data_IF_119789495433
#
_entry.id   IF_119789495433
#
_cell.length_a   1.000
_cell.length_b   1.000
_cell.length_c   1.000
_cell.angle_alpha   90.00
_cell.angle_beta   90.00
_cell.angle_gamma   90.00
#
_symmetry.space_group_name_H-M   'P 1'
#
loop_
_entity.id
_entity.type
_entity.pdbx_description
1 polymer ?
#
# COMPACT_ATOMS: atom_id res chain seq x y z
N UNK A 1 -17.46 -19.88 -17.56
CA UNK A 1 -16.44 -18.70 -17.53
C UNK A 1 -17.76 -17.60 -16.73
N UNK A 2 -17.06 -17.28 -15.76
CA UNK A 2 -17.39 -15.48 -15.23
C UNK A 2 -16.78 -15.02 -15.66
N UNK A 3 -18.09 -13.55 -16.53
CA UNK A 3 -17.46 -12.31 -16.96
C UNK A 3 -17.02 -11.76 -16.59
N UNK A 4 -15.47 -10.98 -16.99
CA UNK A 4 -15.15 -10.30 -16.37
C UNK A 4 -15.20 -9.04 -16.47
N UNK A 5 -16.61 -8.83 -17.31
CA UNK A 5 -17.23 -7.01 -17.22
C UNK A 5 -17.27 -6.87 -15.87
N UNK A 6 -17.67 -7.46 -14.96
CA UNK A 6 -18.51 -8.01 -13.75
C UNK A 6 -17.96 -7.26 -12.58
N UNK A 7 -16.52 -7.05 -12.79
CA UNK A 7 -16.17 -7.20 -11.74
C UNK A 7 -15.85 -6.01 -10.80
N UNK A 8 -16.03 -4.87 -11.82
CA UNK A 8 -15.93 -3.35 -11.81
C UNK A 8 -17.68 -2.81 -11.10
N UNK A 9 -18.62 -3.61 -11.87
CA UNK A 9 -19.78 -2.93 -11.64
C UNK A 9 -20.63 -2.72 -10.21
N UNK A 10 -20.49 -3.38 -9.84
CA UNK A 10 -20.92 -3.88 -8.23
C UNK A 10 -20.04 -3.03 -6.95
N UNK A 11 -18.99 -2.65 -7.52
CA UNK A 11 -17.97 -1.81 -6.29
C UNK A 11 -18.79 -0.90 -5.83
N UNK A 12 -19.11 -0.25 -4.49
CA UNK A 12 -19.45 0.38 -3.80
C UNK A 12 -18.50 1.29 -3.48
N UNK A 13 -18.49 2.33 -4.65
CA UNK A 13 -17.39 3.64 -4.45
C UNK A 13 -17.52 4.43 -3.52
N UNK A 14 -16.65 5.27 -2.90
CA UNK A 14 -17.34 6.26 -1.72
C UNK A 14 -16.65 7.49 -3.19
N UNK A 15 -18.31 8.08 -2.57
CA UNK A 15 -18.74 9.48 -3.17
C UNK A 15 -18.27 10.83 -2.68
N UNK A 16 -17.99 10.75 -1.38
CA UNK A 16 -17.66 12.18 -1.21
C UNK A 16 -16.24 12.16 -0.94
N UNK A 17 -15.84 13.21 -1.20
CA UNK A 17 -13.88 13.16 -1.21
C UNK A 17 -13.87 14.49 0.16
N UNK A 18 -13.02 14.07 0.49
CA UNK A 18 -12.14 15.01 1.67
C UNK A 18 -11.41 16.36 0.74
N UNK A 19 -10.56 16.74 2.01
CA UNK A 19 -9.43 17.72 1.82
C UNK A 19 -8.20 17.28 0.65
N UNK A 20 -7.37 17.68 0.50
CA UNK A 20 -6.04 17.76 -0.26
C UNK A 20 -5.48 16.75 0.54
N UNK A 21 -4.76 15.77 0.83
CA UNK A 21 -3.62 14.78 1.26
C UNK A 21 -2.60 14.78 1.11
N UNK A 22 -2.20 14.68 0.03
CA UNK A 22 -1.44 14.78 -1.20
C UNK A 22 -1.22 15.46 -2.13
N UNK A 23 -0.09 16.13 -2.61
CA UNK A 23 0.08 17.00 -3.48
C UNK A 23 1.42 16.97 -3.90
N UNK A 24 1.54 17.15 -5.28
CA UNK A 24 2.27 16.89 -6.29
C UNK A 24 2.75 17.91 -7.18
N UNK A 25 3.63 18.85 -7.71
CA UNK A 25 4.34 19.34 -8.14
C UNK A 25 5.18 19.58 -9.04
N UNK A 26 5.24 19.54 -10.66
CA UNK A 26 6.17 19.03 -11.29
C UNK A 26 7.27 18.10 -11.02
N UNK A 27 7.10 17.36 -10.19
CA UNK A 27 7.67 16.09 -9.57
C UNK A 27 8.64 15.38 -10.97
N UNK A 28 10.31 15.59 -11.03
CA UNK A 28 10.79 15.29 -12.08
C UNK A 28 11.85 14.06 -11.24
N UNK A 29 12.82 13.14 -11.99
CA UNK A 29 13.55 12.14 -11.34
C UNK A 29 14.39 12.10 -12.61
N UNK A 30 15.29 11.00 -12.76
CA UNK A 30 16.27 10.46 -13.64
C UNK A 30 15.16 10.00 -15.06
N UNK A 31 13.90 9.15 -14.26
CA UNK A 31 12.74 8.68 -14.49
C UNK A 31 11.65 8.96 -15.42
N UNK A 32 11.51 10.31 -15.04
CA UNK A 32 10.13 10.78 -14.81
C UNK A 32 10.53 12.25 -15.12
N UNK A 33 9.81 12.79 -16.12
CA UNK A 33 10.32 14.40 -16.99
C UNK A 33 9.33 15.57 -16.09
N UNK A 34 8.12 14.98 -15.44
CA UNK A 34 7.26 16.28 -15.30
C UNK A 34 6.01 15.47 -14.54
N UNK A 35 5.69 15.57 -13.23
CA UNK A 35 4.40 15.12 -12.92
C UNK A 35 3.59 16.08 -12.29
N UNK A 36 2.05 16.39 -11.96
CA UNK A 36 1.76 17.27 -11.21
C UNK A 36 0.33 16.68 -10.97
N UNK A 37 -0.23 16.42 -9.71
CA UNK A 37 -1.30 15.83 -9.27
C UNK A 37 -1.65 16.40 -7.59
N UNK A 38 -2.85 16.06 -7.30
CA UNK A 38 -3.50 15.96 -5.92
C UNK A 38 -4.69 14.38 -6.04
N UNK A 39 -4.16 14.08 -4.65
CA UNK A 39 -5.05 13.15 -3.83
C UNK A 39 -5.81 13.54 -2.74
N UNK A 40 -7.03 13.54 -2.54
CA UNK A 40 -7.81 13.68 -1.64
C UNK A 40 -8.06 12.45 -0.84
N UNK A 41 -8.42 13.09 0.74
CA UNK A 41 -9.14 12.28 1.63
C UNK A 41 -10.24 11.24 1.49
N UNK A 42 -10.30 9.83 0.93
CA UNK A 42 -11.19 9.63 0.64
C UNK A 42 -11.21 8.87 -1.28
N UNK A 43 -10.30 9.41 -1.66
CA UNK A 43 -10.10 9.29 -3.04
C UNK A 43 -8.97 8.39 -3.20
N UNK A 44 -9.73 7.79 -4.36
CA UNK A 44 -8.70 6.65 -4.96
C UNK A 44 -8.34 7.25 -6.63
N UNK A 45 -7.40 7.81 -6.76
CA UNK A 45 -6.90 7.84 -8.00
C UNK A 45 -6.10 7.07 -8.46
N UNK A 46 -6.70 6.64 -10.03
CA UNK A 46 -6.20 5.29 -10.75
C UNK A 46 -5.06 6.31 -11.64
N UNK A 47 -3.48 5.50 -12.00
CA UNK A 47 -2.65 5.48 -12.72
C UNK A 47 -3.09 4.21 -13.62
N UNK A 48 -3.53 5.05 -15.12
CA UNK A 48 -3.35 3.91 -16.14
C UNK A 48 -2.54 4.29 -17.34
N UNK A 49 -1.66 3.54 -18.02
CA UNK A 49 -0.93 3.54 -19.10
C UNK A 49 -0.09 2.03 -19.77
N UNK A 50 0.58 2.81 -20.80
CA UNK A 50 1.05 1.58 -21.21
C UNK A 50 2.53 1.47 -20.43
N UNK A 51 2.88 0.38 -20.55
CA UNK A 51 4.55 0.15 -20.05
C UNK A 51 5.43 0.98 -20.08
N UNK A 52 6.24 1.38 -18.99
CA UNK A 52 7.00 2.20 -19.36
C UNK A 52 6.61 3.88 -19.51
N UNK A 53 4.89 4.24 -19.12
CA UNK A 53 4.53 5.66 -18.82
C UNK A 53 4.75 6.51 -18.04
N UNK A 54 6.23 5.80 -16.76
CA UNK A 54 6.15 6.58 -15.72
C UNK A 54 5.20 6.77 -14.57
N UNK A 55 4.43 5.15 -14.80
CA UNK A 55 3.77 5.40 -13.28
C UNK A 55 4.32 4.75 -11.87
N UNK A 56 4.75 4.05 -12.18
CA UNK A 56 5.81 3.44 -10.90
C UNK A 56 6.97 4.59 -10.37
N UNK A 57 7.77 5.04 -11.66
CA UNK A 57 8.68 5.70 -11.00
C UNK A 57 8.04 7.19 -10.58
N UNK A 58 6.85 8.02 -10.72
CA UNK A 58 6.30 8.60 -9.92
C UNK A 58 5.98 8.62 -8.18
N UNK A 59 6.13 7.53 -8.42
CA UNK A 59 5.33 6.98 -6.66
C UNK A 59 6.68 6.50 -6.16
N UNK A 60 7.57 6.19 -6.49
CA UNK A 60 9.07 5.76 -6.33
C UNK A 60 9.78 6.75 -5.95
N UNK A 61 9.54 7.96 -6.86
CA UNK A 61 10.37 9.21 -6.72
C UNK A 61 9.70 10.00 -5.00
N UNK A 62 7.68 9.95 -5.12
CA UNK A 62 7.45 10.62 -3.70
C UNK A 62 7.50 9.60 -3.09
N UNK A 63 7.85 8.42 -2.66
CA UNK A 63 8.58 7.42 -1.38
C UNK A 63 9.73 7.56 -0.94
N UNK A 64 10.86 8.34 -2.04
CA UNK A 64 12.41 8.63 -1.93
C UNK A 64 12.71 6.94 -2.26
N UNK A 65 12.56 6.48 -2.87
CA UNK A 65 13.09 5.36 -3.45
C UNK A 65 13.48 5.33 -4.98
N UNK A 66 13.69 6.76 -5.23
CA UNK A 66 14.16 7.11 -6.66
C UNK A 66 14.67 8.59 -6.25
N UNK A 67 15.97 9.16 -6.71
CA UNK A 67 16.25 10.10 -6.38
C UNK A 67 15.31 11.38 -7.01
N UNK A 68 14.79 12.29 -6.74
CA UNK A 68 14.05 13.88 -7.16
C UNK A 68 15.15 14.37 -7.53
N UNK A 69 14.78 14.78 -9.29
CA UNK A 69 15.51 16.25 -9.63
C UNK A 69 15.37 17.06 -9.51
N UNK A 70 13.57 17.27 -9.35
CA UNK A 70 13.21 18.79 -9.15
C UNK A 70 11.28 18.07 -8.71
N UNK A 71 10.68 19.31 -8.66
CA UNK A 71 8.96 19.54 -8.00
C UNK A 71 9.57 19.36 -6.58
N UNK A 72 8.21 19.68 -6.07
CA UNK A 72 7.84 19.11 -4.95
C UNK A 72 6.95 18.24 -4.02
N UNK A 73 6.64 17.60 -3.25
CA UNK A 73 5.48 16.98 -2.85
C UNK A 73 5.32 17.55 -1.46
N UNK A 74 3.85 18.16 -1.08
CA UNK A 74 3.44 18.08 0.29
C UNK A 74 2.11 16.82 0.52
N UNK A 75 2.65 16.93 1.70
CA UNK A 75 1.17 15.54 2.62
C UNK A 75 0.76 16.93 3.75
N UNK A 76 -0.58 17.06 3.67
CA UNK A 76 -1.65 18.02 4.32
C UNK A 76 -0.89 19.01 4.49
N UNK A 77 -0.77 19.73 3.05
CA UNK A 77 -0.07 20.99 3.17
C UNK A 77 1.54 21.48 3.37
N UNK A 78 2.10 20.59 3.92
CA UNK A 78 3.34 20.50 5.07
C UNK A 78 4.12 19.95 3.49
N UNK A 79 5.62 20.58 3.30
CA UNK A 79 6.47 19.63 2.48
C UNK A 79 6.92 18.29 2.88
N UNK A 80 6.69 17.14 2.03
CA UNK A 80 7.13 16.11 2.44
C UNK A 80 8.49 15.90 1.40
N UNK A 81 10.07 15.56 2.12
CA UNK A 81 10.90 15.12 2.26
C UNK A 81 11.47 14.14 2.12
N UNK A 82 10.64 12.97 1.13
CA UNK A 82 11.71 11.81 1.42
C UNK A 82 12.67 11.26 0.85
N UNK A 83 13.67 10.97 1.29
CA UNK A 83 14.94 10.51 0.81
C UNK A 83 14.97 9.06 0.91
N UNK A 84 14.33 8.40 1.19
CA UNK A 84 14.19 6.65 1.55
C UNK A 84 13.04 6.58 2.03
N UNK A 85 12.31 5.14 1.47
CA UNK A 85 10.80 4.77 1.79
C UNK A 85 10.44 4.69 3.12
N UNK A 86 11.60 4.47 4.37
CA UNK A 86 11.33 4.96 5.34
C UNK A 86 11.09 6.29 5.92
N UNK A 87 11.43 7.14 5.75
CA UNK A 87 10.75 8.43 5.21
C UNK A 87 9.35 8.70 4.98
N UNK A 88 9.16 8.05 3.94
CA UNK A 88 7.66 7.99 3.87
C UNK A 88 7.11 7.52 4.72
N UNK A 89 7.42 6.01 5.04
CA UNK A 89 6.43 5.27 5.74
C UNK A 89 6.53 6.41 7.04
N UNK A 90 7.06 6.84 7.89
CA UNK A 90 7.17 7.65 8.97
C UNK A 90 6.36 8.91 9.06
N UNK A 91 5.90 9.55 7.66
CA UNK A 91 5.48 10.28 7.41
C UNK A 91 3.87 10.08 7.07
N UNK A 92 3.60 8.68 7.27
CA UNK A 92 2.30 8.17 7.00
C UNK A 92 2.15 8.18 5.45
N UNK A 93 3.02 8.17 4.43
CA UNK A 93 2.77 7.40 3.07
C UNK A 93 3.33 5.75 2.85
N UNK A 94 2.70 4.80 2.64
CA UNK A 94 3.27 3.69 2.52
C UNK A 94 2.85 3.22 0.68
N UNK A 95 3.87 2.15 0.48
CA UNK A 95 3.56 1.61 -0.76
C UNK A 95 3.56 0.13 -0.84
N UNK A 96 2.09 -0.79 -1.62
CA UNK A 96 2.54 -1.94 -1.73
C UNK A 96 3.48 -2.23 -3.22
N UNK A 97 4.67 -2.84 -3.05
CA UNK A 97 5.05 -2.73 -4.59
C UNK A 97 4.18 -3.75 -5.62
N UNK A 98 4.62 -3.68 -7.10
CA UNK A 98 3.96 -4.76 -7.95
C UNK A 98 4.31 -5.94 -7.87
N UNK A 99 5.98 -6.51 -7.54
CA UNK A 99 6.38 -7.75 -7.28
C UNK A 99 6.40 -7.86 -6.00
N UNK A 100 5.74 -9.02 -5.32
CA UNK A 100 5.39 -8.93 -3.46
C UNK A 100 6.17 -10.14 -3.57
N UNK A 101 6.97 -10.88 -4.66
CA UNK A 101 7.69 -11.74 -3.57
C UNK A 101 9.11 -11.51 -3.74
N UNK A 102 9.75 -10.59 -4.48
CA UNK A 102 11.14 -9.64 -4.11
C UNK A 102 10.67 -8.45 -3.39
N UNK A 103 9.65 -8.05 -3.04
CA UNK A 103 10.06 -6.60 -2.84
C UNK A 103 8.53 -6.33 -1.95
N UNK A 104 7.81 -7.54 -1.76
CA UNK A 104 6.59 -7.55 -0.70
C UNK A 104 6.87 -8.40 0.22
N UNK A 105 6.75 -9.23 0.57
CA UNK A 105 7.31 -10.51 1.08
C UNK A 105 8.57 -10.80 2.17
N UNK A 106 8.41 -10.96 3.12
CA UNK A 106 10.08 -11.52 3.58
C UNK A 106 9.32 -13.04 3.98
N UNK A 107 10.05 -13.91 3.00
CA UNK A 107 9.82 -15.71 2.81
C UNK A 107 9.71 -16.05 3.56
N UNK A 108 11.31 -15.85 4.33
CA UNK A 108 10.99 -17.06 5.53
C UNK A 108 10.33 -16.73 6.73
N UNK A 109 10.10 -15.54 6.95
CA UNK A 109 9.15 -14.85 7.82
C UNK A 109 7.61 -15.51 8.11
N UNK A 110 7.59 -15.47 9.27
CA UNK A 110 6.21 -16.34 9.59
C UNK A 110 5.07 -15.25 8.88
N UNK A 111 3.74 -15.92 8.78
CA UNK A 111 2.89 -14.46 8.28
C UNK A 111 2.68 -13.46 9.63
N UNK A 112 2.03 -13.79 10.63
CA UNK A 112 2.55 -12.53 11.62
C UNK A 112 3.27 -11.30 11.88
N UNK A 113 4.56 -12.09 11.65
CA UNK A 113 6.20 -11.22 11.46
C UNK A 113 5.88 -10.32 10.23
N UNK A 114 5.58 -11.40 9.61
CA UNK A 114 4.88 -10.22 7.70
C UNK A 114 4.06 -9.02 8.33
N UNK A 115 2.98 -9.53 8.67
CA UNK A 115 2.15 -8.25 9.11
C UNK A 115 2.78 -7.04 10.10
N UNK A 116 3.26 -7.82 10.95
CA UNK A 116 3.81 -6.92 12.36
C UNK A 116 4.97 -5.86 11.67
N UNK A 117 5.52 -6.18 10.75
CA UNK A 117 6.70 -5.24 10.74
C UNK A 117 7.08 -4.11 10.08
N UNK A 118 5.78 -3.82 9.67
CA UNK A 118 5.91 -2.19 9.16
C UNK A 118 5.91 -1.55 10.42
N UNK A 119 5.64 -2.38 11.67
CA UNK A 119 4.87 -1.69 13.12
C UNK A 119 5.96 -1.54 13.95
N UNK A 120 7.36 -2.43 13.85
CA UNK A 120 7.95 -2.35 14.20
C UNK A 120 8.63 -1.24 15.38
N UNK A 121 8.92 -0.52 15.06
CA UNK A 121 8.79 1.25 15.54
C UNK A 121 8.05 1.41 17.39
N UNK A 122 6.40 0.83 16.91
CA UNK A 122 5.69 0.66 18.01
C UNK A 122 6.07 -0.88 19.00
N UNK A 123 6.27 -1.40 18.47
CA UNK A 123 6.71 -3.01 18.90
C UNK A 123 8.03 -2.47 19.57
N UNK A 124 9.05 -1.69 19.15
CA UNK A 124 10.05 -2.04 20.07
C UNK A 124 10.53 -1.01 20.67
N UNK A 125 10.95 -1.32 22.03
CA UNK A 125 11.80 -0.76 23.61
C UNK A 125 12.88 0.01 22.97
N UNK A 126 13.60 0.80 23.20
CA UNK A 126 14.44 1.49 23.70
C UNK A 126 15.54 1.10 23.52
N UNK A 127 15.62 -0.35 24.10
CA UNK A 127 16.83 -1.16 23.77
C UNK A 127 16.93 -2.05 23.33
N UNK A 128 15.96 -2.24 21.95
CA UNK A 128 15.70 -2.63 20.83
C UNK A 128 15.15 -4.12 20.49
N UNK A 129 14.21 -4.20 21.78
CA UNK A 129 13.38 -5.44 22.50
C UNK A 129 12.15 -5.85 21.82
N UNK A 130 11.66 -6.68 20.75
CA UNK A 130 10.63 -6.40 20.38
C UNK A 130 9.65 -6.75 21.05
N UNK A 131 8.24 -6.54 21.64
CA UNK A 131 7.31 -6.82 22.44
C UNK A 131 6.40 -7.58 21.78
N UNK A 132 6.60 -8.97 21.98
CA UNK A 132 6.13 -10.19 21.32
C UNK A 132 4.79 -10.45 21.75
N UNK A 133 3.69 -9.91 22.49
CA UNK A 133 2.30 -9.63 22.72
C UNK A 133 1.86 -9.21 21.55
N UNK A 134 2.71 -7.77 21.54
CA UNK A 134 2.00 -6.33 20.73
C UNK A 134 1.78 -7.21 19.29
N UNK A 135 3.49 -7.87 18.93
CA UNK A 135 3.13 -8.50 17.32
C UNK A 135 2.45 -9.66 17.21
N UNK A 136 2.45 -9.96 17.72
CA UNK A 136 1.00 -11.32 18.21
C UNK A 136 -0.07 -10.65 17.97
N UNK A 137 -0.62 -9.67 18.57
CA UNK A 137 -1.54 -8.62 18.38
C UNK A 137 -1.64 -8.13 17.31
N UNK A 138 -0.78 -7.44 16.88
CA UNK A 138 -1.15 -6.93 15.17
C UNK A 138 -1.32 -8.03 14.47
N UNK A 139 -0.44 -9.18 14.39
CA UNK A 139 -0.66 -9.97 13.37
C UNK A 139 -2.44 -10.78 13.47
N UNK A 140 -3.09 -10.57 14.41
CA UNK A 140 -3.66 -11.42 14.99
C UNK A 140 -5.47 -10.18 14.09
N UNK A 141 -4.88 -9.11 14.40
CA UNK A 141 -5.73 -7.96 14.20
C UNK A 141 -5.86 -7.88 12.66
N UNK A 142 -4.57 -8.08 12.18
CA UNK A 142 -4.37 -7.69 10.54
C UNK A 142 -4.63 -9.20 9.72
N UNK A 143 -5.07 -10.55 10.59
CA UNK A 143 -5.74 -11.61 9.45
C UNK A 143 -6.97 -11.08 9.74
N UNK A 144 -7.67 -10.95 10.45
CA UNK A 144 -8.84 -10.93 11.06
C UNK A 144 -9.59 -9.41 10.10
N UNK A 145 -8.80 -8.19 10.46
CA UNK A 145 -9.49 -7.65 9.76
C UNK A 145 -9.60 -7.57 7.66
N UNK A 146 -8.51 -8.20 7.60
CA UNK A 146 -7.74 -8.26 6.01
C UNK A 146 -8.69 -9.63 5.76
N UNK A 147 -9.29 -10.66 6.58
CA UNK A 147 -9.89 -11.93 6.11
C UNK A 147 -8.96 -12.80 5.48
N UNK A 148 -7.30 -12.64 6.14
CA UNK A 148 -6.14 -13.39 5.58
C UNK A 148 -6.49 -15.25 5.86
N UNK A 149 -6.85 -16.08 5.46
CA UNK A 149 -6.77 -17.55 5.38
C UNK A 149 -5.45 -18.14 5.80
N UNK A 150 -5.36 -18.12 6.87
CA UNK A 150 -4.19 -18.85 6.99
C UNK A 150 -4.59 -19.66 8.75
N UNK A 151 -4.81 -20.96 9.14
CA UNK A 151 -4.82 -21.90 9.92
C UNK A 151 -3.85 -21.00 11.68
N UNK A 152 -3.03 -20.66 10.91
CA UNK A 152 -1.57 -20.30 12.24
C UNK A 152 -0.85 -19.02 11.34
N UNK A 153 -0.45 -18.27 12.45
CA UNK A 153 0.59 -16.98 12.18
C UNK A 153 1.45 -17.43 11.90
N UNK A 154 2.27 -18.49 13.13
CA UNK A 154 3.39 -19.26 12.37
C UNK A 154 4.15 -19.55 11.47
N UNK A 155 2.69 -19.88 10.54
CA UNK A 155 3.24 -20.37 9.05
C UNK A 155 3.68 -19.63 8.35
N UNK A 156 4.64 -20.23 7.25
CA UNK A 156 5.71 -19.18 6.58
C UNK A 156 4.50 -19.08 5.44
N UNK A 157 4.91 -17.12 5.30
CA UNK A 157 3.89 -16.56 4.40
C UNK A 157 3.96 -17.05 2.60
N UNK A 158 5.84 -17.21 2.54
CA UNK A 158 5.52 -18.84 1.08
C UNK A 158 4.29 -19.69 1.21
N UNK A 159 3.74 -20.02 2.04
CA UNK A 159 2.58 -21.52 2.15
C UNK A 159 1.55 -20.49 1.51
N UNK A 160 1.18 -19.21 1.90
CA UNK A 160 0.09 -18.96 1.45
C UNK A 160 -0.77 -18.58 -0.09
N UNK A 161 -1.49 -18.62 -0.60
CA UNK A 161 -1.77 -18.47 -1.89
C UNK A 161 -1.70 -17.04 -2.06
N UNK A 162 -1.22 -16.31 -3.43
CA UNK A 162 -0.88 -15.35 -3.47
C UNK A 162 -1.73 -13.91 -3.41
N UNK A 163 -3.23 -14.17 -3.47
CA UNK A 163 -4.56 -13.15 -2.85
C UNK A 163 -4.06 -12.77 -0.71
N UNK A 164 -3.67 -14.12 -0.75
CA UNK A 164 -3.62 -13.98 1.00
C UNK A 164 -2.01 -13.63 1.11
N UNK A 165 -0.63 -13.73 0.65
CA UNK A 165 -0.06 -12.66 0.70
C UNK A 165 -0.31 -11.77 0.31
N UNK A 166 -0.40 -11.16 -0.62
CA UNK A 166 -1.11 -9.59 -0.70
C UNK A 166 -1.97 -9.00 0.46
N UNK A 167 -2.76 -9.30 0.65
CA UNK A 167 -3.59 -8.92 1.90
C UNK A 167 -2.68 -8.77 3.00
N UNK A 168 -1.75 -9.60 3.02
CA UNK A 168 -0.79 -9.75 4.60
C UNK A 168 0.44 -8.61 4.28
N UNK A 169 0.73 -8.26 3.21
CA UNK A 169 1.41 -7.07 2.57
C UNK A 169 0.51 -5.70 3.15
N UNK A 170 -0.83 -5.79 2.50
CA UNK A 170 -1.70 -4.48 3.09
C UNK A 170 -1.97 -4.56 4.22
N UNK A 171 -2.12 -5.71 5.37
CA UNK A 171 -2.23 -5.32 6.71
C UNK A 171 -1.19 -5.01 6.88
N UNK A 172 0.06 -5.13 6.93
CA UNK A 172 1.06 -4.51 7.40
C UNK A 172 0.95 -3.04 7.47
N UNK A 173 1.01 -2.49 6.21
CA UNK A 173 0.67 -0.79 5.73
C UNK A 173 -0.43 -0.44 6.82
N UNK A 174 -1.14 -1.04 6.66
CA UNK A 174 -2.86 -0.59 7.04
C UNK A 174 -2.52 0.05 8.82
N UNK A 175 -1.87 -1.08 9.36
CA UNK A 175 -1.14 -1.30 11.10
C UNK A 175 -0.59 -0.15 11.63
N UNK A 176 0.24 0.59 10.34
CA UNK A 176 0.61 1.91 10.74
C UNK A 176 -0.09 2.86 10.48
N UNK A 177 -1.86 2.71 10.19
CA UNK A 177 -2.37 3.67 10.23
C UNK A 177 -1.77 4.93 9.17
N UNK A 178 -1.49 4.66 8.04
CA UNK A 178 -1.11 5.92 6.85
C UNK A 178 -2.26 6.61 6.29
N UNK A 179 -1.86 7.63 6.14
CA UNK A 179 -2.31 8.88 5.28
C UNK A 179 -2.94 8.58 3.62
N UNK A 180 -1.59 7.97 2.70
CA UNK A 180 -1.67 7.76 1.90
C UNK A 180 -1.31 6.42 1.89
N UNK A 181 -1.90 5.66 0.85
CA UNK A 181 -1.44 4.14 0.60
C UNK A 181 -1.75 4.02 -1.01
N UNK A 182 -0.33 4.06 -1.36
CA UNK A 182 -0.01 3.57 -3.00
C UNK A 182 0.24 2.00 -2.97
N UNK A 183 -0.76 1.64 -3.95
CA UNK A 183 -1.07 0.06 -4.27
C UNK A 183 -0.24 -0.02 -6.14
N UNK A 184 0.64 -0.48 -6.51
CA UNK A 184 1.34 -0.92 -7.39
C UNK A 184 1.12 -2.15 -8.06
N UNK A 185 0.12 -2.50 -8.93
CA UNK A 185 -0.27 -3.58 -9.61
C UNK A 185 -0.89 -4.20 -8.79
N UNK A 186 -1.76 -4.04 -7.50
CA UNK A 186 -1.80 -5.12 -6.23
C UNK A 186 -2.70 -6.51 -6.70
N UNK A 187 -3.21 -6.47 -7.95
CA UNK A 187 -3.64 -7.92 -7.92
C UNK A 187 -3.02 -8.31 -9.14
N UNK A 188 -2.02 -8.54 -9.57
CA UNK A 188 -1.18 -8.76 -10.42
C UNK A 188 -0.76 -10.31 -10.21
N UNK A 189 -0.95 -11.30 -10.94
CA UNK A 189 -0.53 -12.53 -10.20
C UNK A 189 -1.61 -13.47 -9.27
N UNK A 190 -2.83 -12.36 -8.85
CA UNK A 190 -4.07 -13.18 -7.92
C UNK A 190 -5.18 -13.32 -8.79
N UNK A 191 -6.05 -14.78 -8.67
CA UNK A 191 -7.07 -15.21 -9.25
C UNK A 191 -8.38 -14.03 -9.15
N UNK A 192 -9.34 -14.37 -10.08
CA UNK A 192 -10.63 -13.51 -10.57
C UNK A 192 -11.05 -13.60 -9.11
N UNK A 193 -11.49 -14.32 -8.45
CA UNK A 193 -12.46 -14.60 -7.04
C UNK A 193 -11.66 -13.29 -6.04
N UNK A 194 -9.82 -13.13 -6.26
CA UNK A 194 -9.48 -13.02 -4.57
C UNK A 194 -9.69 -10.65 -5.01
N UNK A 195 -9.61 -11.15 -6.58
CA UNK A 195 -9.42 -9.80 -7.50
C UNK A 195 -10.68 -9.05 -6.79
N UNK A 196 -11.97 -9.10 -7.13
CA UNK A 196 -12.86 -8.50 -6.47
C UNK A 196 -12.84 -8.06 -4.99
N UNK A 197 -12.82 -9.20 -4.28
CA UNK A 197 -12.60 -9.32 -2.78
C UNK A 197 -11.11 -7.83 -2.41
N UNK A 198 -10.52 -7.72 -3.15
CA UNK A 198 -9.03 -6.78 -2.74
C UNK A 198 -9.81 -5.33 -3.61
N UNK A 199 -10.21 -5.31 -4.68
CA UNK A 199 -11.11 -3.66 -5.00
C UNK A 199 -12.32 -3.43 -4.17
N UNK A 200 -13.29 -3.96 -3.58
CA UNK A 200 -13.95 -3.69 -2.71
C UNK A 200 -13.51 -3.47 -1.09
N UNK A 201 -12.05 -4.05 -0.75
CA UNK A 201 -11.23 -3.66 0.09
C UNK A 201 -10.74 -2.12 -0.13
N UNK A 202 -10.38 -1.67 -1.52
CA UNK A 202 -9.75 -0.42 -1.37
C UNK A 202 -10.94 0.61 -1.41
N UNK A 203 -11.91 0.23 -1.92
CA UNK A 203 -13.02 0.98 -2.08
C UNK A 203 -13.50 1.27 -0.69
N UNK A 204 -13.82 0.26 0.49
CA UNK A 204 -13.61 0.88 2.34
C UNK A 204 -12.64 1.57 2.63
N UNK A 205 -11.24 1.05 2.26
CA UNK A 205 -10.30 2.27 2.53
C UNK A 205 -10.78 3.56 2.50
N UNK A 206 -11.37 3.91 1.13
CA UNK A 206 -11.44 5.44 0.69
C UNK A 206 -13.05 5.67 1.36
N UNK A 207 -13.95 4.72 1.94
CA UNK A 207 -14.66 5.46 2.48
C UNK A 207 -14.33 5.85 3.93
N UNK A 208 -12.96 4.90 4.45
CA UNK A 208 -13.06 5.55 6.19
C UNK A 208 -12.00 6.89 6.01
N UNK A 209 -11.29 7.45 4.37
CA UNK A 209 -11.23 8.63 4.44
C UNK A 209 -8.96 8.44 4.09
N UNK A 210 -9.03 6.75 4.16
CA UNK A 210 -7.68 7.50 3.22
C UNK A 210 -7.49 7.36 1.59
N UNK A 211 -6.31 8.36 1.54
CA UNK A 211 -5.94 8.76 0.14
C UNK A 211 -5.47 7.31 -0.63
N UNK A 212 -6.06 6.87 -1.46
CA UNK A 212 -5.26 5.90 -2.58
C UNK A 212 -4.80 5.90 -3.84
N UNK A 213 -3.45 5.68 -3.88
CA UNK A 213 -2.97 6.09 -5.53
C UNK A 213 -2.99 4.32 -5.26
N UNK A 214 -3.95 4.16 -7.13
CA UNK A 214 -4.22 2.58 -7.48
C UNK A 214 -3.21 2.86 -8.77
N UNK A 215 -2.30 2.36 -9.03
CA UNK A 215 -1.23 1.57 -10.41
C UNK A 215 -1.33 0.39 -11.20
N UNK A 216 -2.32 0.37 -12.34
CA UNK A 216 -3.05 -0.67 -12.92
C UNK A 216 -2.64 -0.52 -14.49
N UNK A 217 -2.09 -1.40 -15.16
CA UNK A 217 -2.36 -2.13 -16.59
C UNK A 217 -2.87 -2.31 -17.47
#
# INVERSE_FOLDING_TARGET
>A
GRDLGDVFSGLDRNKTVGDVVLEVKNLSSPFLKDASFQVRAGEVVGFSGLVGAGRTEVVRAIIGADPRTGGKVFLNGKPLNCRTPHDAIVNGVVMVPEDRKLQGIIPRMSVGRNISIGSLDQITNRLGFVNTRREEQIGLEGKANFNIKTPDLEKPIVELSGGNQQKAIVARWMSTKPEVLILDEPTKGIDVGAKSEFYNMICEFAKEGLAVILISS
#
